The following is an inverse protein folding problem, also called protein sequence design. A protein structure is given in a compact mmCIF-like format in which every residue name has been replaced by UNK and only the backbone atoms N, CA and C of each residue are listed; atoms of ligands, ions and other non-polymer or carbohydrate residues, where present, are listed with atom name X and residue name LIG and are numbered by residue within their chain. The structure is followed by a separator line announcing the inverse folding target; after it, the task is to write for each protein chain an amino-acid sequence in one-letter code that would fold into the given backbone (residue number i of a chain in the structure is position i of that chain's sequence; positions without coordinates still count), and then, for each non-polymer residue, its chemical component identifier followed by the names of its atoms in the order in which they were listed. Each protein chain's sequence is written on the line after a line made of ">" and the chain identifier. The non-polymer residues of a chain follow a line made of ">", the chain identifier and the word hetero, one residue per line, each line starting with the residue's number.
data_IF_837847419487
#
_entry.id   IF_837847419487
#
_cell.length_a   1.000
_cell.length_b   1.000
_cell.length_c   1.000
_cell.angle_alpha   90.00
_cell.angle_beta   90.00
_cell.angle_gamma   90.00
#
_symmetry.space_group_name_H-M   'P 1'
#
loop_
_entity.id
_entity.type
_entity.pdbx_description
1 polymer ?
#
# COMPACT_ATOMS: atom_id res chain seq x y z
N UNK A 1 -10.54 13.77 16.03
CA UNK A 1 -9.21 14.42 15.55
C UNK A 1 -8.44 14.34 17.29
N UNK A 2 -7.19 13.81 17.41
CA UNK A 2 -6.38 12.86 18.20
C UNK A 2 -5.83 14.13 18.90
N UNK A 3 -5.55 14.33 20.55
CA UNK A 3 -4.35 14.89 20.73
C UNK A 3 -3.46 13.93 21.74
N UNK A 4 -2.10 14.03 21.80
CA UNK A 4 -1.05 13.74 22.61
C UNK A 4 -0.68 14.35 23.57
N UNK A 5 -0.09 13.93 25.17
CA UNK A 5 0.20 12.86 25.01
C UNK A 5 -0.07 12.42 26.97
N UNK A 6 -0.53 11.48 27.23
CA UNK A 6 -0.42 10.73 28.65
C UNK A 6 0.17 9.42 28.35
N UNK A 7 1.68 9.53 28.52
CA UNK A 7 2.99 8.17 28.47
C UNK A 7 2.56 7.67 30.19
N UNK A 8 1.50 6.56 30.10
CA UNK A 8 1.36 6.24 31.71
C UNK A 8 2.64 5.10 31.24
N UNK A 9 3.68 6.05 31.95
CA UNK A 9 5.28 5.39 32.36
C UNK A 9 5.05 3.74 33.47
N UNK A 10 3.93 3.66 33.82
CA UNK A 10 3.72 2.33 34.07
C UNK A 10 3.12 0.90 33.21
N UNK A 11 3.70 0.35 32.50
CA UNK A 11 3.55 -0.77 31.99
C UNK A 11 3.91 -2.08 32.81
N UNK A 12 3.33 -3.09 32.07
CA UNK A 12 3.49 -4.58 32.92
C UNK A 12 4.12 -5.30 31.58
N UNK A 13 5.37 -5.96 31.45
CA UNK A 13 5.78 -7.21 30.69
C UNK A 13 4.98 -8.57 30.85
N UNK A 14 4.64 -8.92 29.36
CA UNK A 14 3.93 -10.24 29.33
C UNK A 14 3.97 -11.51 30.96
N UNK A 15 5.38 -12.10 30.83
CA UNK A 15 5.69 -12.56 31.81
C UNK A 15 5.22 -11.79 33.47
N UNK A 16 5.24 -10.54 33.80
CA UNK A 16 4.60 -10.43 34.61
C UNK A 16 3.45 -10.22 34.89
N UNK A 17 2.18 -9.62 33.59
CA UNK A 17 1.15 -10.37 33.63
C UNK A 17 0.42 -11.80 33.39
N UNK A 18 1.80 -12.63 33.03
CA UNK A 18 1.19 -14.09 33.56
C UNK A 18 1.35 -14.55 34.93
N UNK A 19 2.92 -13.89 35.64
CA UNK A 19 2.76 -14.40 36.85
C UNK A 19 1.88 -13.69 37.98
N UNK A 20 1.26 -12.57 37.78
CA UNK A 20 -0.21 -12.42 38.48
C UNK A 20 -1.41 -12.84 37.75
N UNK A 21 -1.03 -14.50 37.32
CA UNK A 21 -2.85 -14.84 36.54
C UNK A 21 -3.49 -14.00 35.56
N UNK A 22 -3.32 -12.86 35.17
CA UNK A 22 -4.10 -12.25 34.31
C UNK A 22 -4.31 -12.36 33.31
N UNK A 23 -5.68 -12.96 32.55
CA UNK A 23 -6.04 -13.45 31.57
C UNK A 23 -6.00 -12.68 29.90
N UNK A 24 -6.11 -13.09 28.94
CA UNK A 24 -6.17 -11.95 27.66
C UNK A 24 -7.47 -11.41 27.67
N UNK A 25 -8.60 -12.38 28.28
CA UNK A 25 -9.94 -11.41 28.52
C UNK A 25 -9.76 -10.05 29.54
N UNK A 26 -8.89 -9.82 30.54
CA UNK A 26 -9.14 -9.08 31.28
C UNK A 26 -7.78 -7.84 30.37
N UNK A 27 -7.16 -8.06 29.91
CA UNK A 27 -6.26 -7.22 28.90
C UNK A 27 -7.10 -6.17 28.32
N UNK A 28 -8.38 -7.32 27.42
CA UNK A 28 -9.14 -6.46 26.38
C UNK A 28 -10.44 -5.82 27.06
N UNK A 29 -10.55 -5.97 28.38
CA UNK A 29 -11.43 -5.35 28.95
C UNK A 29 -10.53 -3.80 29.94
N UNK A 30 -9.57 -3.86 29.64
CA UNK A 30 -8.48 -2.21 30.16
C UNK A 30 -8.25 -1.67 28.42
N UNK A 31 -9.19 -1.57 27.98
CA UNK A 31 -8.93 -0.61 26.80
C UNK A 31 -7.73 -1.20 26.36
N UNK A 32 -7.32 -2.33 25.89
CA UNK A 32 -6.19 -2.72 25.04
C UNK A 32 -6.81 -2.99 23.64
N UNK A 33 -5.92 -3.02 22.61
CA UNK A 33 -6.22 -3.27 21.37
C UNK A 33 -6.27 -4.70 21.08
N UNK A 34 -7.13 -5.82 20.47
CA UNK A 34 -6.86 -6.92 20.41
C UNK A 34 -6.04 -7.67 19.77
N UNK A 35 -5.41 -7.32 19.19
CA UNK A 35 -4.07 -7.90 18.71
C UNK A 35 -2.74 -7.81 19.94
N UNK A 36 -3.18 -6.97 20.57
CA UNK A 36 -2.40 -7.42 21.95
C UNK A 36 -2.78 -8.45 22.68
N UNK A 37 -4.22 -8.65 23.13
CA UNK A 37 -4.62 -9.51 24.00
C UNK A 37 -4.10 -10.77 23.36
N UNK A 38 -4.86 -11.40 21.98
CA UNK A 38 -4.33 -12.29 21.42
C UNK A 38 -2.86 -12.33 21.08
N UNK A 39 -1.79 -11.74 20.86
CA UNK A 39 -0.60 -11.85 21.22
C UNK A 39 -0.25 -12.14 22.84
N UNK A 40 -0.59 -11.53 23.83
CA UNK A 40 -0.88 -12.62 25.33
C UNK A 40 -1.51 -13.84 25.10
N UNK A 41 -2.68 -13.83 24.67
CA UNK A 41 -3.19 -15.49 25.15
C UNK A 41 -2.41 -16.33 24.02
N UNK A 42 -1.51 -16.05 22.93
CA UNK A 42 -0.51 -16.82 22.20
C UNK A 42 1.21 -17.25 23.10
N UNK A 43 1.26 -15.96 23.83
CA UNK A 43 2.06 -16.26 25.02
C UNK A 43 1.87 -17.27 26.14
N UNK A 44 0.37 -17.31 26.83
CA UNK A 44 -0.13 -17.86 27.74
C UNK A 44 0.05 -19.46 27.23
N UNK A 45 -0.28 -19.70 26.33
CA UNK A 45 -0.46 -21.44 25.15
C UNK A 45 0.89 -21.34 25.20
N UNK A 46 1.56 -20.66 24.78
CA UNK A 46 3.11 -21.00 24.82
C UNK A 46 4.34 -20.53 25.75
N UNK A 47 4.40 -20.01 26.47
CA UNK A 47 5.33 -19.20 27.72
C UNK A 47 6.82 -19.44 27.26
N UNK A 48 6.92 -20.44 27.27
CA UNK A 48 8.68 -21.22 26.99
C UNK A 48 9.33 -20.98 25.36
N UNK A 49 8.48 -20.85 24.50
CA UNK A 49 8.83 -20.33 23.22
C UNK A 49 8.52 -19.29 22.25
N UNK A 50 7.97 -18.61 23.05
CA UNK A 50 7.45 -16.96 22.80
C UNK A 50 8.81 -16.15 23.35
N UNK A 51 9.21 -15.28 22.13
CA UNK A 51 10.11 -14.61 22.30
C UNK A 51 9.29 -13.09 22.73
N UNK A 52 7.75 -13.53 23.70
CA UNK A 52 7.09 -12.37 23.79
C UNK A 52 7.05 -12.09 25.16
N UNK A 53 7.79 -13.01 26.20
CA UNK A 53 7.78 -12.31 27.73
C UNK A 53 7.73 -10.87 28.02
N UNK A 54 9.19 -10.04 27.39
CA UNK A 54 9.36 -8.91 27.37
C UNK A 54 8.34 -7.58 26.80
N UNK A 55 7.57 -8.36 25.83
CA UNK A 55 6.39 -7.70 25.24
C UNK A 55 5.33 -6.98 26.17
N UNK A 56 5.15 -5.40 26.12
CA UNK A 56 5.11 -4.16 27.25
C UNK A 56 3.27 -4.36 26.90
N UNK A 57 2.54 -4.43 27.99
CA UNK A 57 1.44 -4.03 28.04
C UNK A 57 1.21 -2.71 29.20
N UNK A 58 -0.08 -1.62 28.47
CA UNK A 58 -0.07 -0.44 29.25
C UNK A 58 -1.06 -0.63 29.44
N UNK A 59 -1.78 -0.46 30.91
CA UNK A 59 -2.96 -0.20 31.38
C UNK A 59 -3.34 1.37 31.25
N UNK A 60 -4.60 0.97 29.99
CA UNK A 60 -4.82 2.41 29.87
C UNK A 60 -6.49 2.70 30.49
N UNK A 61 -6.73 3.68 31.45
CA UNK A 61 -7.93 3.98 31.38
C UNK A 61 -8.39 4.84 30.79
N UNK A 62 -9.81 5.04 30.91
CA UNK A 62 -10.88 5.50 30.04
C UNK A 62 -10.32 6.80 30.03
N UNK A 63 -10.39 7.80 28.88
CA UNK A 63 -10.95 7.77 27.87
C UNK A 63 -9.88 6.82 27.10
N UNK A 64 -8.45 6.95 27.51
CA UNK A 64 -7.31 6.56 26.98
C UNK A 64 -6.96 5.09 26.32
N UNK A 65 -6.77 4.89 24.96
CA UNK A 65 -6.64 3.73 24.28
C UNK A 65 -5.47 3.57 23.14
N UNK A 66 -4.94 2.57 22.78
CA UNK A 66 -3.90 2.71 22.04
C UNK A 66 -2.76 1.54 22.65
N UNK A 67 -1.64 0.95 21.97
CA UNK A 67 -0.36 0.21 22.31
C UNK A 67 0.14 0.86 23.49
N UNK A 68 0.23 2.02 23.94
CA UNK A 68 1.01 2.78 24.67
C UNK A 68 -0.09 4.06 25.55
N UNK A 69 -1.59 3.51 25.48
CA UNK A 69 -2.23 4.88 25.96
C UNK A 69 -2.63 5.89 25.09
N UNK A 70 -1.91 5.98 24.08
CA UNK A 70 -1.29 7.16 23.44
C UNK A 70 -2.45 8.03 22.88
N UNK A 71 -3.67 7.55 22.81
CA UNK A 71 -4.67 8.41 21.90
C UNK A 71 -6.09 8.18 22.93
N UNK A 72 -6.78 9.48 22.96
CA UNK A 72 -8.20 9.61 23.23
C UNK A 72 -9.02 10.49 22.21
N UNK A 73 -10.20 10.33 22.15
CA UNK A 73 -11.48 11.48 21.38
C UNK A 73 -11.09 12.35 22.30
N UNK A 74 -10.67 13.41 21.22
CA UNK A 74 -11.55 15.20 21.11
C UNK A 74 -12.87 15.37 21.65
N UNK A 75 -13.55 14.43 21.29
CA UNK A 75 -15.15 14.35 21.58
C UNK A 75 -16.00 13.40 21.86
N UNK A 76 -17.20 13.60 22.51
CA UNK A 76 -17.80 12.30 23.62
C UNK A 76 -18.26 11.23 22.79
N UNK A 77 -18.22 10.21 22.57
CA UNK A 77 -18.54 9.13 22.19
C UNK A 77 -19.33 9.20 21.46
N UNK A 78 -20.51 9.95 21.83
CA UNK A 78 -21.73 10.12 20.90
C UNK A 78 -21.97 11.05 19.89
N UNK A 79 -21.10 12.17 20.32
CA UNK A 79 -20.92 13.53 19.32
C UNK A 79 -20.10 12.62 17.75
N UNK A 80 -19.00 11.52 18.47
CA UNK A 80 -18.13 11.16 17.10
C UNK A 80 -18.76 10.78 16.43
N UNK A 81 -19.65 9.77 16.43
CA UNK A 81 -20.68 8.84 15.88
C UNK A 81 -21.30 9.73 14.86
N UNK A 82 -22.54 11.10 15.51
CA UNK A 82 -23.08 11.15 14.84
C UNK A 82 -22.51 12.48 13.95
N UNK A 83 -20.78 12.87 14.13
CA UNK A 83 -20.26 13.73 13.53
C UNK A 83 -19.63 12.70 12.38
N UNK A 84 -19.04 11.63 12.61
CA UNK A 84 -19.13 10.72 11.75
C UNK A 84 -19.86 9.75 10.39
N UNK A 85 -21.02 10.09 10.75
CA UNK A 85 -22.48 10.01 9.68
C UNK A 85 -22.46 12.04 9.04
N UNK A 86 -22.53 12.27 9.79
CA UNK A 86 -22.80 13.81 8.76
C UNK A 86 -21.39 14.74 8.40
N UNK A 87 -19.93 14.29 8.75
CA UNK A 87 -19.17 14.99 8.03
C UNK A 87 -18.02 13.79 6.99
N UNK A 88 -18.42 13.73 5.84
CA UNK A 88 -17.62 12.84 5.19
C UNK A 88 -15.76 13.30 5.21
N UNK A 89 -15.04 12.47 5.72
CA UNK A 89 -14.36 13.14 6.46
C UNK A 89 -12.87 13.23 5.46
N UNK A 90 -13.03 14.94 5.71
CA UNK A 90 -12.22 15.87 4.60
C UNK A 90 -10.85 16.26 4.93
N UNK A 91 -10.32 15.64 6.15
CA UNK A 91 -8.84 15.70 6.92
C UNK A 91 -7.56 15.81 5.66
N UNK A 92 -6.65 16.72 5.65
CA UNK A 92 -5.64 16.37 5.53
C UNK A 92 -4.87 15.32 6.05
N UNK A 93 -3.60 13.79 5.08
CA UNK A 93 -3.62 13.09 5.78
C UNK A 93 -2.38 13.40 5.83
N UNK A 94 -1.70 14.71 5.20
CA UNK A 94 -0.32 15.11 5.36
C UNK A 94 0.30 15.25 6.33
N UNK A 95 -0.11 14.93 7.62
CA UNK A 95 0.32 15.25 9.09
C UNK A 95 -0.40 13.89 9.80
N UNK A 96 -0.62 12.51 9.57
CA UNK A 96 -1.53 12.12 9.49
C UNK A 96 -0.79 10.99 10.85
N UNK A 97 -1.16 10.58 11.74
CA UNK A 97 -0.43 9.31 12.34
C UNK A 97 -1.14 7.84 11.81
N UNK A 98 -0.43 7.10 11.59
CA UNK A 98 -0.10 5.48 11.17
C UNK A 98 -0.57 4.59 12.12
N UNK A 99 -1.64 3.71 12.10
CA UNK A 99 -1.62 2.28 12.45
C UNK A 99 -0.69 1.53 11.72
N UNK A 100 0.24 1.14 12.57
CA UNK A 100 1.37 0.44 12.10
C UNK A 100 1.40 -1.15 12.41
N UNK A 101 0.56 -1.81 12.07
CA UNK A 101 0.10 -3.30 11.98
C UNK A 101 1.26 -4.05 11.19
N UNK A 102 1.42 -3.71 10.19
CA UNK A 102 2.95 -4.01 9.45
C UNK A 102 4.04 -3.17 9.69
N UNK A 103 5.33 -3.80 9.72
CA UNK A 103 6.47 -2.66 9.98
C UNK A 103 6.87 -2.67 7.97
N UNK A 104 6.49 -1.71 7.34
CA UNK A 104 6.54 -1.52 5.91
C UNK A 104 7.34 -0.29 5.69
N UNK A 105 8.45 -0.39 5.13
CA UNK A 105 8.77 0.67 4.36
C UNK A 105 8.27 1.61 2.78
N UNK A 106 7.64 2.50 2.80
CA UNK A 106 7.59 2.73 1.90
C UNK A 106 8.13 3.64 0.92
N UNK A 107 9.35 4.50 1.65
CA UNK A 107 10.24 5.19 1.17
C UNK A 107 10.11 6.56 1.95
N UNK A 108 9.27 7.06 2.88
CA UNK A 108 8.82 8.39 3.29
C UNK A 108 7.73 8.27 4.53
N UNK A 109 8.20 8.99 5.87
CA UNK A 109 7.75 8.91 6.81
C UNK A 109 6.29 8.92 6.89
N UNK A 110 5.33 9.82 6.04
CA UNK A 110 4.05 10.59 5.82
C UNK A 110 3.00 9.40 5.06
N UNK A 111 3.19 8.18 4.18
CA UNK A 111 2.91 7.41 4.01
C UNK A 111 2.40 6.19 4.73
N UNK A 112 1.20 5.59 5.46
CA UNK A 112 0.90 4.84 5.85
C UNK A 112 0.19 3.43 4.90
N UNK A 113 0.61 2.46 5.26
CA UNK A 113 0.05 1.21 4.37
C UNK A 113 -1.38 1.43 5.31
N UNK A 114 -2.32 1.20 4.07
CA UNK A 114 -3.93 0.63 4.29
C UNK A 114 -3.81 -0.36 3.79
N UNK A 115 -4.75 -1.13 4.86
CA UNK A 115 -4.91 -2.57 4.86
C UNK A 115 -5.46 -3.19 3.95
N UNK A 116 -5.90 -2.78 2.68
CA UNK A 116 -6.35 -3.06 1.24
C UNK A 116 -5.12 -3.32 0.41
N UNK A 117 -4.33 -2.36 1.01
CA UNK A 117 -3.16 -2.63 0.07
C UNK A 117 -1.99 -4.28 0.80
N UNK A 118 -2.94 -4.87 1.48
CA UNK A 118 -1.90 -6.01 2.06
C UNK A 118 -2.75 -7.58 1.14
N UNK A 119 -2.19 -8.05 1.05
CA UNK A 119 -1.94 -9.25 0.62
C UNK A 119 -3.04 -8.87 -1.04
N UNK A 120 -2.77 -7.88 -1.62
CA UNK A 120 -3.48 -7.45 -3.06
C UNK A 120 -2.60 -7.57 -4.06
N UNK A 121 -1.93 -7.95 -4.16
CA UNK A 121 -1.20 -8.87 -5.33
C UNK A 121 0.19 -7.70 -5.99
N UNK A 122 0.49 -6.62 -5.09
CA UNK A 122 0.70 -5.80 -5.24
C UNK A 122 2.18 -5.30 -4.09
N UNK A 123 2.98 -5.47 -4.44
CA UNK A 123 4.40 -5.15 -3.41
C UNK A 123 4.43 -3.23 -3.58
N UNK A 124 4.52 -2.68 -2.27
CA UNK A 124 4.25 -1.61 -1.87
C UNK A 124 5.30 -1.42 -1.16
N UNK A 125 5.35 -2.13 -0.33
CA UNK A 125 7.16 -2.49 0.99
C UNK A 125 8.25 -2.72 0.17
N UNK A 126 8.70 -1.27 0.17
CA UNK A 126 10.28 -1.46 -0.05
C UNK A 126 11.39 -2.54 0.73
N UNK A 127 10.79 -2.77 1.93
CA UNK A 127 11.77 -3.48 2.52
C UNK A 127 10.92 -5.22 2.17
N UNK A 128 11.19 -5.86 1.16
CA UNK A 128 11.12 -7.44 0.90
C UNK A 128 9.65 -7.45 0.72
N UNK A 129 8.87 -6.66 0.06
CA UNK A 129 7.53 -6.55 -0.32
C UNK A 129 6.72 -7.63 0.81
N UNK A 130 6.96 -7.22 2.14
CA UNK A 130 6.18 -7.59 3.50
C UNK A 130 4.95 -7.18 3.55
N UNK A 131 4.18 -6.92 3.12
CA UNK A 131 2.85 -6.72 2.28
C UNK A 131 2.67 -7.87 1.82
N UNK A 132 3.14 -8.73 1.15
CA UNK A 132 2.18 -9.95 -0.45
C UNK A 132 2.81 -11.06 0.55
N UNK A 133 3.60 -10.96 1.67
CA UNK A 133 4.24 -12.52 2.41
C UNK A 133 3.16 -13.11 2.97
N UNK A 134 2.66 -14.33 2.36
CA UNK A 134 2.09 -15.45 3.27
C UNK A 134 0.94 -15.36 3.07
N UNK A 135 0.16 -14.28 2.26
CA UNK A 135 -1.12 -14.12 1.43
C UNK A 135 -1.73 -15.28 0.98
N UNK A 136 -0.72 -17.08 1.01
CA UNK A 136 -1.62 -17.22 0.12
C UNK A 136 -2.10 -18.62 1.07
N UNK A 137 -1.57 -18.39 2.95
CA UNK A 137 -2.05 -19.18 3.42
C UNK A 137 -3.89 -18.80 4.11
N UNK A 138 -4.37 -17.45 3.57
CA UNK A 138 -5.74 -16.78 3.47
C UNK A 138 -6.00 -17.29 2.18
N UNK A 139 -5.91 -17.48 1.02
CA UNK A 139 -6.19 -18.38 -0.12
C UNK A 139 -6.55 -19.87 -0.01
N UNK A 140 -5.72 -20.52 0.87
CA UNK A 140 -5.75 -21.88 1.48
C UNK A 140 -7.12 -22.41 2.26
N UNK A 141 -7.33 -21.43 2.81
CA UNK A 141 -8.44 -21.27 4.04
C UNK A 141 -9.67 -22.44 3.37
N UNK A 142 -10.27 -23.46 3.98
CA UNK A 142 -11.19 -24.24 3.32
C UNK A 142 -12.40 -24.03 4.64
N UNK A 143 -13.69 -23.71 3.93
CA UNK A 143 -14.78 -23.43 4.96
C UNK A 143 -15.35 -24.38 5.33
N UNK A 144 -16.35 -24.26 6.02
CA UNK A 144 -17.00 -25.21 6.90
C UNK A 144 -18.51 -25.53 5.47
N UNK A 145 -18.91 -26.40 5.46
CA UNK A 145 -20.20 -27.32 4.87
C UNK A 145 -21.36 -26.22 4.73
N UNK A 146 -21.69 -25.15 5.66
CA UNK A 146 -22.83 -24.36 5.55
C UNK A 146 -21.87 -22.78 5.50
N UNK A 147 -20.68 -22.45 5.19
CA UNK A 147 -20.58 -21.31 4.72
C UNK A 147 -19.49 -21.32 3.36
N UNK A 148 -20.23 -19.94 2.59
CA UNK A 148 -19.31 -19.56 1.72
C UNK A 148 -18.19 -18.93 1.85
N UNK A 149 -17.25 -19.56 0.73
CA UNK A 149 -15.95 -19.05 0.39
C UNK A 149 -15.68 -17.99 -0.59
N UNK A 150 -15.22 -16.96 0.36
CA UNK A 150 -14.85 -15.36 -0.88
C UNK A 150 -13.76 -15.62 -1.35
N UNK A 151 -13.69 -15.25 -2.64
CA UNK A 151 -12.43 -15.63 -3.69
C UNK A 151 -11.37 -15.60 -2.70
N UNK A 152 -11.00 -13.97 -1.91
CA UNK A 152 -10.17 -14.13 -0.80
C UNK A 152 -9.54 -15.35 0.39
N UNK A 153 -10.38 -16.00 0.24
CA UNK A 153 -10.29 -16.90 1.58
C UNK A 153 -11.28 -16.72 2.47
N UNK A 154 -11.90 -15.78 2.63
CA UNK A 154 -12.50 -15.44 3.76
C UNK A 154 -13.83 -16.45 3.60
N UNK A 155 -14.23 -16.99 5.19
CA UNK A 155 -15.75 -17.59 5.18
C UNK A 155 -16.72 -16.87 5.67
N UNK A 156 -17.91 -16.62 4.88
CA UNK A 156 -19.03 -16.22 5.59
C UNK A 156 -20.30 -17.31 5.36
N UNK A 157 -20.90 -17.63 6.66
CA UNK A 157 -22.19 -18.16 6.26
C UNK A 157 -23.02 -17.88 5.18
N UNK A 158 -23.62 -18.97 4.97
CA UNK A 158 -24.38 -19.35 3.32
C UNK A 158 -25.78 -18.33 3.52
N UNK A 159 -26.22 -18.26 4.99
CA UNK A 159 -27.32 -17.61 5.07
C UNK A 159 -27.38 -16.41 4.46
N UNK A 160 -26.20 -15.59 4.36
CA UNK A 160 -26.08 -14.27 4.15
C UNK A 160 -26.27 -14.33 2.59
N UNK A 161 -26.34 -15.36 1.28
CA UNK A 161 -25.98 -15.47 0.19
C UNK A 161 -27.90 -15.58 0.14
N UNK A 162 -28.61 -16.62 0.52
CA UNK A 162 -29.75 -17.12 0.47
C UNK A 162 -30.55 -16.36 1.03
N UNK A 163 -30.62 -15.31 2.34
CA UNK A 163 -31.46 -14.03 2.18
C UNK A 163 -31.35 -13.00 1.14
N UNK A 164 -30.73 -13.04 0.07
CA UNK A 164 -30.15 -11.87 -0.97
C UNK A 164 -29.94 -10.69 -0.52
N UNK A 165 -29.42 -10.40 0.68
CA UNK A 165 -28.72 -9.31 1.13
C UNK A 165 -28.37 -7.86 0.14
N UNK A 166 -29.01 -7.12 0.02
CA UNK A 166 -28.68 -6.08 -1.13
C UNK A 166 -27.24 -5.56 -0.85
N UNK A 167 -26.36 -6.35 0.28
CA UNK A 167 -25.53 -6.06 0.95
C UNK A 167 -23.99 -7.02 0.83
N UNK A 168 -22.79 -6.75 -0.07
CA UNK A 168 -21.76 -7.87 0.06
C UNK A 168 -21.04 -7.95 1.26
N UNK A 169 -21.08 -8.99 1.80
CA UNK A 169 -20.51 -9.76 3.26
C UNK A 169 -18.69 -10.14 2.75
N UNK A 170 -18.29 -10.30 1.49
CA UNK A 170 -17.23 -10.55 1.42
C UNK A 170 -16.23 -9.27 1.15
N UNK A 171 -15.30 -8.78 1.86
CA UNK A 171 -14.17 -8.34 1.86
C UNK A 171 -14.10 -7.60 -0.12
N UNK A 172 -13.68 -9.08 -0.42
CA UNK A 172 -13.70 -8.66 -2.10
C UNK A 172 -14.94 -8.57 -3.04
N UNK A 173 -16.06 -8.45 -2.46
CA UNK A 173 -17.30 -8.36 -3.45
C UNK A 173 -17.61 -10.02 -3.91
N UNK A 174 -16.66 -11.05 -3.75
CA UNK A 174 -17.24 -12.12 -4.41
C UNK A 174 -18.59 -12.86 -3.92
N UNK A 175 -19.67 -12.45 -2.99
CA UNK A 175 -20.41 -12.94 -3.06
C UNK A 175 -21.37 -12.30 -3.82
N UNK A 176 -21.21 -10.85 -4.13
CA UNK A 176 -22.36 -9.80 -4.55
C UNK A 176 -22.01 -9.79 -6.29
N UNK A 177 -23.53 -10.30 -6.63
CA UNK A 177 -23.82 -10.41 -8.23
C UNK A 177 -24.08 -9.36 -9.14
N UNK A 178 -23.97 -7.95 -8.37
CA UNK A 178 -24.38 -6.67 -8.73
C UNK A 178 -23.09 -6.08 -9.01
N UNK A 179 -22.37 -5.81 -9.74
CA UNK A 179 -21.22 -4.74 -9.63
C UNK A 179 -21.11 -3.04 -9.59
N UNK A 180 -22.75 -2.96 -9.40
CA UNK A 180 -23.35 -1.26 -9.01
C UNK A 180 -22.94 -1.42 -7.76
N UNK A 181 -21.51 -1.19 -6.75
CA UNK A 181 -21.24 -0.70 -5.67
C UNK A 181 -22.01 0.75 -5.57
N UNK A 182 -22.78 0.85 -4.66
CA UNK A 182 -22.87 2.60 -3.84
C UNK A 182 -21.72 3.34 -3.71
N UNK A 183 -20.50 2.39 -3.71
CA UNK A 183 -19.41 3.01 -3.20
C UNK A 183 -19.17 4.44 -4.69
N UNK A 184 -19.69 4.03 -6.03
CA UNK A 184 -19.41 4.29 -7.08
C UNK A 184 -19.82 5.83 -7.31
N UNK A 185 -18.24 6.47 -7.01
CA UNK A 185 -18.44 7.89 -7.61
C UNK A 185 -18.55 9.04 -7.49
N UNK A 186 -20.17 9.27 -6.34
CA UNK A 186 -20.39 10.57 -6.46
C UNK A 186 -20.95 10.98 -5.42
N UNK A 187 -21.32 10.15 -4.12
CA UNK A 187 -22.53 10.03 -3.52
C UNK A 187 -22.06 10.51 -1.99
N UNK A 188 -21.90 11.59 -1.63
CA UNK A 188 -21.59 12.96 -0.13
C UNK A 188 -21.97 12.30 0.98
N UNK A 189 -23.07 11.04 1.12
CA UNK A 189 -24.00 10.94 2.37
C UNK A 189 -23.85 9.43 2.17
N UNK A 190 -23.18 8.59 1.95
CA UNK A 190 -23.27 7.14 2.28
C UNK A 190 -22.05 6.62 3.80
N UNK A 191 -22.88 6.25 4.34
CA UNK A 191 -21.74 5.43 5.90
C UNK A 191 -20.54 5.26 4.85
N UNK A 192 -19.52 6.34 5.82
CA UNK A 192 -17.79 5.87 5.38
C UNK A 192 -17.47 4.57 5.72
N UNK A 193 -17.86 3.94 6.41
CA UNK A 193 -17.49 2.55 6.85
C UNK A 193 -18.17 1.69 6.34
N UNK A 194 -18.99 1.80 5.58
CA UNK A 194 -19.31 0.63 4.33
C UNK A 194 -18.17 0.58 3.76
N UNK A 195 -17.75 1.65 2.92
CA UNK A 195 -17.31 1.33 1.29
C UNK A 195 -15.52 1.32 2.19
N UNK A 196 -14.94 1.78 3.60
CA UNK A 196 -14.11 1.26 4.36
C UNK A 196 -14.00 0.03 4.28
N UNK A 197 -14.95 -0.57 4.19
CA UNK A 197 -14.70 -2.50 4.58
C UNK A 197 -14.23 -3.18 3.46
N UNK A 198 -14.35 -2.58 2.29
CA UNK A 198 -14.41 -3.30 0.90
C UNK A 198 -13.13 -3.34 0.18
N UNK A 199 -12.23 -3.97 -0.29
CA UNK A 199 -11.04 -3.90 -0.91
C UNK A 199 -11.35 -3.73 -2.78
N UNK A 200 -10.70 -2.05 -2.67
CA UNK A 200 -10.64 -1.72 -3.91
C UNK A 200 -10.53 -2.72 -5.49
N UNK A 201 -11.86 -2.52 -6.11
CA UNK A 201 -11.74 -3.16 -7.14
C UNK A 201 -11.00 -3.04 -8.89
N UNK A 202 -10.11 -4.14 -8.96
CA UNK A 202 -9.45 -3.63 -10.65
C UNK A 202 -10.29 -2.75 -11.53
N UNK A 203 -11.35 -2.93 -11.28
CA UNK A 203 -11.96 -2.01 -12.31
C UNK A 203 -12.28 -0.28 -11.82
N UNK A 204 -12.27 -0.14 -10.97
CA UNK A 204 -12.66 1.06 -10.00
C UNK A 204 -11.28 1.73 -10.03
N UNK A 205 -10.12 0.99 -9.70
CA UNK A 205 -8.65 1.60 -9.41
C UNK A 205 -8.14 0.70 -8.09
N UNK A 206 -7.05 0.28 -8.42
CA UNK A 206 -6.25 -0.68 -7.21
C UNK A 206 -5.50 0.21 -6.12
N UNK A 207 -6.07 1.81 -6.33
CA UNK A 207 -5.35 2.78 -5.21
C UNK A 207 -6.18 2.97 -3.92
N UNK A 208 -6.18 2.73 -2.96
CA UNK A 208 -6.75 2.97 -1.27
C UNK A 208 -6.11 4.20 -1.30
N UNK A 209 -7.43 5.42 -1.36
CA UNK A 209 -7.17 6.57 -0.80
C UNK A 209 -7.60 6.35 0.79
N UNK A 210 -7.77 5.26 1.77
CA UNK A 210 -7.71 5.17 3.23
C UNK A 210 -9.17 5.67 3.78
N UNK A 211 -10.15 6.55 3.11
CA UNK A 211 -11.54 6.52 3.60
C UNK A 211 -12.49 6.23 2.39
N UNK A 212 -12.42 4.81 1.68
CA UNK A 212 -13.53 4.35 1.13
C UNK A 212 -13.34 4.40 -0.19
N UNK A 213 -12.56 5.65 -0.68
CA UNK A 213 -12.34 6.26 -2.08
C UNK A 213 -11.28 5.06 -2.98
N UNK A 214 -11.31 4.35 -3.93
CA UNK A 214 -10.43 3.92 -4.79
C UNK A 214 -10.20 4.46 -5.81
N UNK A 215 -9.08 5.00 -6.06
CA UNK A 215 -9.07 5.76 -7.44
C UNK A 215 -7.27 4.82 -8.36
N UNK A 216 -7.20 5.24 -9.43
CA UNK A 216 -6.47 4.67 -10.52
C UNK A 216 -4.80 4.86 -9.28
N UNK A 217 -3.90 4.23 -9.48
CA UNK A 217 -2.32 4.84 -8.97
C UNK A 217 -2.12 6.12 -9.64
N UNK A 218 -1.55 7.14 -8.53
CA UNK A 218 -1.41 8.84 -8.61
C UNK A 218 -2.52 9.21 -8.69
N UNK A 219 -4.00 9.03 -8.83
CA UNK A 219 -5.32 9.19 -8.83
C UNK A 219 -5.66 9.88 -7.79
N UNK A 220 -6.18 11.53 -8.10
CA UNK A 220 -6.39 12.22 -6.89
C UNK A 220 -7.39 11.66 -5.83
N UNK A 221 -7.17 10.93 -4.77
CA UNK A 221 -7.70 11.54 -3.67
C UNK A 221 -8.37 12.67 -3.30
N UNK A 222 -9.56 12.29 -2.60
CA UNK A 222 -10.23 13.61 -1.81
C UNK A 222 -9.13 14.04 -0.58
N UNK A 223 -9.04 13.45 0.23
CA UNK A 223 -7.64 13.41 1.13
C UNK A 223 -6.25 13.63 1.29
N UNK A 224 -6.16 13.65 0.06
CA UNK A 224 -4.91 14.22 -0.36
C UNK A 224 -4.22 13.55 -0.29
N UNK A 225 -4.20 11.78 0.31
CA UNK A 225 -3.37 10.60 0.43
C UNK A 225 -2.47 10.52 -1.12
N UNK A 226 -3.00 10.90 -2.03
CA UNK A 226 -2.04 10.57 -3.11
C UNK A 226 -1.07 11.44 -3.52
N UNK A 227 -0.88 12.69 -2.67
CA UNK A 227 0.06 13.43 -2.35
C UNK A 227 1.38 13.11 -1.70
N UNK A 228 1.02 12.55 -0.34
CA UNK A 228 2.04 12.00 0.48
C UNK A 228 2.46 10.00 -0.45
N UNK A 229 1.90 9.82 -1.56
CA UNK A 229 2.26 8.99 -1.88
C UNK A 229 3.72 9.36 -2.92
N UNK A 230 3.01 10.28 -4.01
CA UNK A 230 4.08 11.16 -4.50
C UNK A 230 5.66 12.01 -3.59
N UNK A 231 5.30 12.23 -2.77
CA UNK A 231 6.01 12.87 -1.47
C UNK A 231 6.77 11.47 -1.08
N UNK A 232 6.36 10.56 -0.84
CA UNK A 232 6.92 9.34 -0.66
C UNK A 232 8.19 8.57 -1.35
N UNK A 233 7.65 8.39 -2.92
CA UNK A 233 8.30 8.23 -4.24
C UNK A 233 9.58 9.49 -4.50
N UNK A 234 9.29 10.62 -4.20
CA UNK A 234 10.20 11.80 -4.78
C UNK A 234 11.16 11.74 -3.64
N UNK A 235 11.69 11.10 -2.62
CA UNK A 235 12.41 11.23 -1.43
C UNK A 235 13.70 11.50 -1.86
N UNK A 236 14.39 12.06 -1.81
CA UNK A 236 16.16 12.21 -1.87
C UNK A 236 17.30 10.91 -1.84
N UNK A 237 16.97 10.14 -1.28
CA UNK A 237 17.82 9.11 -0.85
C UNK A 237 19.07 9.38 -1.10
N UNK A 238 20.46 8.62 -2.15
CA UNK A 238 21.24 9.00 -1.92
C UNK A 238 21.50 10.04 -2.80
N UNK A 239 20.71 11.04 -3.76
CA UNK A 239 20.84 11.36 -4.71
C UNK A 239 21.56 12.96 -4.16
N UNK A 240 22.02 13.50 -5.09
CA UNK A 240 22.43 14.88 -4.35
C UNK A 240 21.47 16.01 -4.51
N UNK A 241 21.43 17.06 -3.71
CA UNK A 241 20.30 18.03 -3.54
C UNK A 241 19.62 18.09 -5.37
N UNK A 242 21.01 18.94 -5.55
CA UNK A 242 20.46 19.46 -7.10
C UNK A 242 20.26 18.42 -8.14
N UNK A 243 20.56 16.98 -8.26
CA UNK A 243 20.12 16.12 -8.99
C UNK A 243 18.78 16.12 -8.70
N UNK A 244 18.91 15.52 -7.09
CA UNK A 244 16.74 15.57 -6.59
C UNK A 244 16.06 16.59 -7.23
N UNK A 245 16.25 17.63 -6.56
CA UNK A 245 15.31 18.61 -7.18
C UNK A 245 14.95 18.99 -8.80
N UNK A 246 16.14 18.49 -9.23
CA UNK A 246 15.89 18.87 -10.91
C UNK A 246 15.32 17.24 -11.47
N UNK A 247 15.13 16.31 -10.92
CA UNK A 247 14.48 14.99 -11.31
C UNK A 247 13.23 15.51 -11.15
N UNK A 248 12.48 15.54 -9.61
CA UNK A 248 11.46 15.75 -9.31
C UNK A 248 10.56 17.12 -10.10
N UNK A 249 11.03 18.05 -10.83
CA UNK A 249 10.97 19.14 -11.52
C UNK A 249 10.53 18.44 -12.72
N UNK A 250 12.09 17.51 -13.48
CA UNK A 250 11.18 17.66 -14.61
C UNK A 250 10.59 16.41 -15.01
N UNK A 251 10.13 15.30 -13.94
CA UNK A 251 9.97 14.53 -14.31
C UNK A 251 8.25 15.07 -13.74
N UNK A 252 7.85 15.89 -13.22
CA UNK A 252 6.23 16.46 -12.87
C UNK A 252 5.63 15.45 -12.29
N UNK A 253 6.14 14.71 -11.03
CA UNK A 253 5.95 13.40 -9.64
C UNK A 253 5.16 14.65 -9.26
N UNK A 254 6.06 16.14 -8.96
CA UNK A 254 5.12 16.48 -7.76
C UNK A 254 5.47 18.19 -8.10
N UNK A 255 4.43 19.36 -8.25
CA UNK A 255 4.75 20.29 -8.83
C UNK A 255 5.21 21.59 -7.52
N UNK A 256 5.49 20.85 -6.58
CA UNK A 256 6.17 22.06 -5.60
C UNK A 256 7.11 21.74 -4.44
N UNK A 257 7.69 21.73 -4.19
CA UNK A 257 8.95 21.51 -3.42
C UNK A 257 9.23 22.35 -2.36
N UNK A 258 8.51 21.90 -0.78
CA UNK A 258 9.12 22.90 0.40
C UNK A 258 8.56 24.56 -0.24
N UNK A 259 8.02 24.92 -0.83
CA UNK A 259 7.01 25.77 -1.28
C UNK A 259 7.96 26.67 -2.62
N UNK A 260 8.89 25.83 -3.09
CA UNK A 260 8.97 26.37 -4.43
C UNK A 260 8.59 25.59 -5.46
N UNK A 261 7.93 26.76 -6.52
CA UNK A 261 7.36 25.96 -7.99
C UNK A 261 8.31 25.65 -8.60
N UNK A 262 8.29 24.15 -8.98
CA UNK A 262 8.67 23.66 -10.33
C UNK A 262 9.03 24.37 -11.74
N UNK A 263 7.62 24.78 -12.13
CA UNK A 263 7.49 26.37 -12.79
C UNK A 263 8.28 27.44 -13.13
N UNK A 264 8.34 27.40 -11.67
CA UNK A 264 9.85 28.58 -11.43
C UNK A 264 11.15 28.12 -11.51
N UNK A 265 11.52 27.39 -11.32
CA UNK A 265 12.66 26.91 -11.46
C UNK A 265 13.22 26.16 -12.92
N UNK A 266 12.25 25.17 -13.67
CA UNK A 266 12.57 24.75 -14.76
C UNK A 266 12.93 25.96 -16.10
N UNK A 267 12.37 27.16 -15.95
CA UNK A 267 13.04 28.48 -16.99
C UNK A 267 14.15 28.32 -16.70
N UNK A 268 15.19 28.30 -15.72
CA UNK A 268 16.45 28.60 -15.39
C UNK A 268 17.57 27.70 -16.09
N UNK A 269 18.22 28.21 -17.00
CA UNK A 269 19.58 27.70 -16.86
C UNK A 269 20.07 26.66 -16.02
N UNK A 270 19.44 27.22 -14.77
CA UNK A 270 21.14 26.53 -13.71
C UNK A 270 20.01 25.21 -13.47
N UNK A 271 19.10 24.49 -13.80
CA UNK A 271 18.80 23.35 -14.13
C UNK A 271 19.45 22.17 -14.54
N UNK A 272 19.78 22.97 -16.32
CA UNK A 272 20.41 22.66 -17.07
C UNK A 272 22.04 22.32 -16.63
N UNK A 273 22.75 22.84 -15.79
CA UNK A 273 23.84 22.97 -15.45
C UNK A 273 23.99 22.27 -13.93
N UNK A 274 23.10 22.30 -13.30
CA UNK A 274 22.99 21.26 -12.33
C UNK A 274 22.56 19.88 -12.64
N UNK A 275 22.06 19.56 -13.61
CA UNK A 275 22.44 18.13 -14.29
C UNK A 275 23.60 17.62 -14.80
N UNK A 276 24.42 18.42 -15.15
CA UNK A 276 25.54 18.62 -15.54
C UNK A 276 27.01 17.83 -14.54
N UNK A 277 26.48 18.26 -13.15
CA UNK A 277 27.42 17.44 -11.71
C UNK A 277 26.44 16.68 -11.80
N UNK A 278 25.36 15.46 -11.93
CA UNK A 278 24.73 14.46 -11.75
C UNK A 278 25.84 13.28 -12.83
N UNK A 279 25.93 12.35 -11.94
CA UNK A 279 26.63 10.77 -12.69
C UNK A 279 24.93 10.49 -13.14
N UNK A 280 25.45 9.83 -14.64
CA UNK A 280 24.57 8.67 -15.25
C UNK A 280 25.09 7.82 -15.58
N UNK A 281 24.15 6.77 -15.99
CA UNK A 281 22.62 6.73 -16.21
C UNK A 281 22.11 7.15 -14.38
N UNK A 282 21.28 8.15 -14.23
CA UNK A 282 20.57 8.11 -12.96
C UNK A 282 19.20 7.06 -12.82
N UNK A 283 19.37 7.03 -12.06
CA UNK A 283 17.65 6.37 -11.21
C UNK A 283 17.01 7.20 -10.56
N UNK A 284 15.67 7.22 -10.98
CA UNK A 284 14.93 8.24 -9.91
C UNK A 284 13.69 7.60 -10.02
N UNK A 285 12.82 7.62 -9.50
CA UNK A 285 12.89 7.73 -7.79
C UNK A 285 14.08 6.58 -7.53
N UNK A 286 14.85 6.99 -6.41
CA UNK A 286 15.90 5.85 -5.79
C UNK A 286 14.74 4.33 -5.47
N UNK A 287 13.42 4.19 -5.12
CA UNK A 287 12.90 3.51 -4.76
C UNK A 287 12.19 2.74 -6.12
N UNK A 288 11.52 1.41 -6.28
CA UNK A 288 10.75 1.23 -7.43
C UNK A 288 9.36 1.60 -7.24
N UNK A 289 9.30 2.03 -8.59
CA UNK A 289 7.80 2.67 -9.14
C UNK A 289 6.74 1.82 -9.54
N UNK A 290 6.66 0.69 -9.68
CA UNK A 290 5.59 -0.17 -9.23
C UNK A 290 6.14 -2.18 -8.96
N UNK A 291 5.06 -2.78 -8.30
CA UNK A 291 5.44 -3.99 -7.78
C UNK A 291 6.65 -4.17 -6.82
N UNK A 292 7.55 -3.02 -6.74
CA UNK A 292 8.35 -3.67 -5.60
C UNK A 292 10.03 -3.68 -6.61
N UNK A 293 9.68 -3.92 -8.20
CA UNK A 293 10.66 -4.09 -8.95
C UNK A 293 11.26 -3.20 -10.06
N UNK A 294 9.95 -2.63 -10.39
CA UNK A 294 9.99 -1.43 -12.03
C UNK A 294 10.62 -0.43 -11.45
N UNK A 295 11.99 0.34 -11.96
CA UNK A 295 12.72 1.23 -11.98
C UNK A 295 13.21 2.17 -13.44
N UNK A 296 13.24 3.36 -12.96
CA UNK A 296 13.10 4.37 -14.33
C UNK A 296 14.77 4.74 -14.08
N UNK A 297 15.62 4.82 -15.40
CA UNK A 297 16.72 5.28 -15.39
C UNK A 297 17.15 6.13 -16.40
N UNK A 298 17.33 7.36 -15.91
CA UNK A 298 17.65 8.42 -17.18
C UNK A 298 19.07 8.91 -17.43
N UNK A 299 19.35 9.07 -18.83
CA UNK A 299 20.65 9.41 -19.83
C UNK A 299 20.36 11.01 -20.09
N UNK A 300 21.49 11.62 -20.22
CA UNK A 300 21.61 12.63 -20.24
C UNK A 300 21.34 13.73 -22.14
N UNK A 301 21.34 12.04 -22.94
CA UNK A 301 20.56 12.49 -24.19
C UNK A 301 19.71 13.64 -24.76
N UNK A 302 18.47 13.67 -23.57
CA UNK A 302 17.71 14.29 -23.73
C UNK A 302 17.51 15.22 -23.33
N UNK A 303 18.87 15.97 -22.28
CA UNK A 303 18.60 16.81 -21.94
C UNK A 303 19.55 18.60 -22.36
N UNK A 304 19.87 17.78 -23.53
CA UNK A 304 20.52 19.22 -24.25
C UNK A 304 19.61 20.16 -25.22
N UNK A 305 18.24 19.18 -25.23
CA UNK A 305 17.22 20.19 -25.78
C UNK A 305 16.10 20.24 -24.87
N UNK A 306 16.45 20.76 -23.84
CA UNK A 306 15.37 20.90 -22.86
C UNK A 306 14.95 22.45 -22.57
N UNK A 307 13.37 22.84 -24.22
CA UNK A 307 12.88 23.78 -24.11
C UNK A 307 11.99 23.77 -22.81
N UNK A 308 11.86 24.92 -22.13
CA UNK A 308 11.04 25.07 -20.97
C UNK A 308 9.76 25.11 -20.39
N UNK A 309 9.26 23.69 -21.42
CA UNK A 309 8.11 23.31 -21.33
C UNK A 309 7.86 21.67 -20.69
N UNK A 310 9.21 21.34 -21.05
CA UNK A 310 9.71 19.50 -21.08
C UNK A 310 9.45 18.80 -20.00
N UNK A 311 8.47 17.64 -19.97
CA UNK A 311 8.65 16.77 -19.31
C UNK A 311 9.60 15.73 -19.57
N UNK A 312 10.64 15.25 -18.36
CA UNK A 312 11.56 14.20 -18.66
C UNK A 312 11.02 12.96 -18.44
N UNK A 313 10.70 12.12 -19.60
CA UNK A 313 10.62 10.49 -19.87
C UNK A 313 11.90 9.75 -19.39
N UNK A 314 11.43 8.40 -18.90
CA UNK A 314 12.56 7.91 -18.82
C UNK A 314 13.31 6.82 -20.08
N UNK A 315 14.71 7.06 -20.17
CA UNK A 315 15.46 6.71 -21.54
C UNK A 315 15.11 4.84 -20.90
N UNK A 316 15.27 4.37 -19.71
CA UNK A 316 15.11 2.60 -19.64
C UNK A 316 14.34 2.33 -18.63
N UNK A 317 13.81 1.60 -18.50
CA UNK A 317 12.98 1.12 -18.10
C UNK A 317 13.20 -0.12 -17.15
N UNK A 318 13.86 -0.59 -16.02
CA UNK A 318 14.52 -1.34 -15.55
C UNK A 318 13.29 -2.59 -14.82
N UNK A 319 13.42 -3.76 -14.55
CA UNK A 319 12.79 -4.93 -14.09
C UNK A 319 13.95 -6.15 -13.47
N UNK A 320 12.92 -7.17 -12.31
CA UNK A 320 13.52 -7.78 -12.29
C UNK A 320 13.08 -8.87 -13.75
N UNK A 321 14.35 -9.81 -14.21
CA UNK A 321 14.34 -10.85 -15.37
C UNK A 321 13.37 -11.75 -14.49
N UNK A 322 13.40 -11.78 -13.76
CA UNK A 322 13.37 -13.55 -13.00
C UNK A 322 11.95 -13.60 -12.94
N UNK A 323 11.03 -12.20 -12.21
CA UNK A 323 9.81 -11.79 -12.68
C UNK A 323 9.12 -11.77 -13.85
N UNK A 324 9.76 -11.29 -14.88
CA UNK A 324 9.32 -10.62 -16.04
C UNK A 324 10.26 -11.89 -17.39
N UNK A 325 10.09 -12.88 -17.16
CA UNK A 325 11.34 -13.47 -18.47
C UNK A 325 10.86 -13.55 -19.59
N UNK A 326 9.05 -12.89 -19.73
CA UNK A 326 8.83 -12.95 -21.35
C UNK A 326 8.68 -11.34 -21.72
N UNK A 327 9.68 -10.80 -21.20
CA UNK A 327 10.41 -9.55 -21.59
C UNK A 327 11.44 -9.67 -21.96
N UNK A 328 11.74 -9.02 -23.61
CA UNK A 328 13.54 -8.80 -23.76
C UNK A 328 13.86 -7.60 -23.63
N UNK A 329 14.95 -8.02 -22.97
CA UNK A 329 16.00 -7.15 -22.46
C UNK A 329 17.06 -6.10 -23.38
N UNK A 330 17.10 -5.03 -23.44
CA UNK A 330 17.68 -4.11 -24.35
C UNK A 330 18.87 -3.53 -23.57
N UNK A 331 19.19 -3.20 -22.92
CA UNK A 331 20.40 -2.83 -21.71
C UNK A 331 20.11 -3.45 -20.66
N UNK A 332 21.34 -3.33 -20.29
CA UNK A 332 22.26 -4.31 -18.60
C UNK A 332 22.68 -2.96 -18.49
N UNK A 333 22.52 -2.34 -17.32
CA UNK A 333 23.43 -1.44 -16.03
C UNK A 333 23.56 -2.17 -14.75
N UNK A 334 24.87 -1.99 -14.49
CA UNK A 334 24.66 -2.93 -13.65
C UNK A 334 24.81 -4.40 -13.22
N UNK A 335 23.51 -4.31 -12.24
CA UNK A 335 22.88 -5.49 -11.44
C UNK A 335 21.29 -5.66 -12.26
N UNK A 336 21.06 -4.09 -13.33
CA UNK A 336 19.34 -4.13 -13.53
C UNK A 336 19.45 -4.37 -14.70
N UNK A 337 18.52 -5.40 -15.32
CA UNK A 337 18.11 -5.76 -16.88
C UNK A 337 16.95 -4.56 -16.96
N UNK A 338 16.82 -3.92 -18.18
CA UNK A 338 16.40 -2.85 -18.56
C UNK A 338 16.29 -2.85 -20.54
N UNK A 339 15.01 -2.63 -20.59
CA UNK A 339 14.08 -2.23 -22.01
C UNK A 339 14.55 -0.39 -22.26
N UNK A 340 14.63 -0.28 -23.16
CA UNK A 340 14.54 0.97 -23.90
C UNK A 340 12.88 1.81 -23.89
N UNK A 341 12.79 2.80 -23.38
CA UNK A 341 12.17 3.08 -23.28
C UNK A 341 10.86 3.77 -24.91
N UNK A 342 11.92 4.00 -26.01
CA UNK A 342 11.37 3.97 -27.23
C UNK A 342 10.62 2.67 -27.56
N UNK A 343 11.40 2.03 -27.21
CA UNK A 343 10.66 0.28 -27.72
C UNK A 343 9.25 -0.07 -26.88
N UNK A 344 9.19 0.45 -25.80
CA UNK A 344 7.95 0.43 -24.90
C UNK A 344 7.06 1.89 -25.49
N UNK A 345 5.81 0.73 -26.74
CA UNK A 345 4.93 2.65 -26.94
C UNK A 345 4.58 3.20 -26.02
N UNK A 346 4.93 4.19 -25.04
CA UNK A 346 4.42 5.12 -24.57
C UNK A 346 3.56 6.05 -25.55
N UNK A 347 2.87 5.96 -25.60
CA UNK A 347 1.97 6.66 -26.44
C UNK A 347 1.77 8.43 -25.69
N UNK A 348 2.75 9.67 -25.82
CA UNK A 348 2.75 10.04 -24.62
C UNK A 348 2.24 11.61 -25.46
N UNK A 349 1.58 12.35 -25.35
CA UNK A 349 1.31 13.81 -25.96
C UNK A 349 2.11 14.60 -25.05
N UNK A 350 3.32 15.01 -25.44
CA UNK A 350 4.27 16.03 -24.88
C UNK A 350 3.64 17.26 -23.79
N UNK A 351 2.14 18.04 -24.08
CA UNK A 351 1.56 18.87 -23.43
C UNK A 351 0.87 18.66 -22.08
N UNK A 352 0.43 16.74 -22.56
CA UNK A 352 -0.51 16.42 -21.02
C UNK A 352 0.36 15.43 -20.42
N UNK A 353 1.64 15.08 -20.81
CA UNK A 353 2.47 14.37 -20.09
C UNK A 353 2.54 14.17 -18.78
N UNK A 354 2.02 13.53 -17.76
CA UNK A 354 1.85 13.89 -16.43
C UNK A 354 2.87 12.02 -16.07
N UNK A 355 3.50 11.96 -14.54
CA UNK A 355 4.02 10.75 -13.89
C UNK A 355 3.20 9.72 -13.90
N UNK A 356 1.59 10.03 -13.84
CA UNK A 356 0.53 9.08 -13.80
C UNK A 356 0.41 8.72 -15.31
N UNK A 357 0.68 9.43 -16.70
CA UNK A 357 0.44 8.90 -17.75
C UNK A 357 1.95 7.82 -18.04
N UNK A 358 2.43 8.11 -17.60
CA UNK A 358 4.16 6.90 -17.68
C UNK A 358 3.58 5.72 -16.78
N UNK A 359 3.15 5.62 -16.06
CA UNK A 359 2.65 4.58 -14.70
C UNK A 359 1.83 4.14 -15.77
N UNK A 360 0.80 4.31 -16.00
CA UNK A 360 -0.33 4.00 -16.38
C UNK A 360 -0.44 3.26 -17.89
N UNK A 361 1.02 4.01 -18.80
CA UNK A 361 1.06 2.73 -19.86
C UNK A 361 2.57 2.29 -19.78
N UNK A 362 2.98 1.92 -18.40
CA UNK A 362 4.10 0.85 -18.63
C UNK A 362 2.99 0.13 -18.00
N UNK A 363 2.05 -0.04 -17.02
CA UNK A 363 1.79 -1.13 -16.45
C UNK A 363 0.77 -2.41 -16.59
N UNK A 364 1.04 -2.08 -17.60
CA UNK A 364 0.08 -3.61 -18.42
C UNK A 364 1.36 -4.11 -19.01
N UNK A 365 2.73 -4.09 -19.28
CA UNK A 365 3.69 -5.10 -19.21
C UNK A 365 4.30 -5.82 -18.82
N UNK A 366 3.65 -5.04 -17.13
CA UNK A 366 4.40 -5.59 -15.74
C UNK A 366 3.39 -6.29 -15.30
N UNK A 367 1.87 -5.98 -15.57
CA UNK A 367 0.63 -6.67 -14.76
C UNK A 367 1.43 -7.86 -14.29
N UNK A 368 2.10 -8.74 -15.56
CA UNK A 368 2.06 -10.32 -15.22
C UNK A 368 3.77 -10.60 -14.44
N UNK A 369 4.19 -9.73 -14.25
CA UNK A 369 5.47 -9.65 -13.26
C UNK A 369 5.12 -9.62 -11.75
N UNK A 370 3.93 -9.50 -11.36
CA UNK A 370 3.65 -9.11 -9.71
C UNK A 370 3.93 -10.66 -9.51
N UNK A 371 5.11 -10.64 -7.93
CA UNK A 371 5.24 -11.21 -7.22
C UNK A 371 4.39 -12.02 -6.84
N UNK A 372 3.99 -13.47 -6.75
CA UNK A 372 3.23 -14.15 -5.84
C UNK A 372 4.43 -15.01 -5.41
N UNK A 373 4.59 -14.60 -3.85
CA UNK A 373 5.56 -15.58 -3.17
C UNK A 373 5.13 -16.77 -2.97
N UNK A 374 4.79 -17.70 -3.23
CA UNK A 374 4.99 -19.15 -3.39
C UNK A 374 6.00 -19.39 -2.59
N UNK A 375 6.14 -19.89 -1.38
CA UNK A 375 6.72 -21.30 -0.50
C UNK A 375 5.96 -22.01 -1.37
N UNK A 376 6.71 -23.14 -1.91
CA UNK A 376 6.74 -23.86 -2.86
C UNK A 376 6.82 -24.82 -1.48
N UNK A 377 5.06 -25.33 -0.98
CA UNK A 377 4.74 -26.42 0.13
C UNK A 377 4.47 -27.36 -1.02
N UNK A 378 5.65 -28.79 -0.89
CA UNK A 378 5.90 -29.96 -1.11
C UNK A 378 4.48 -30.52 -0.49
N UNK A 379 3.37 -30.63 -0.94
CA UNK A 379 2.66 -32.16 -0.59
C UNK A 379 1.77 -32.34 -2.06
N UNK A 380 1.46 -33.89 -1.94
CA UNK A 380 0.87 -34.13 -2.83
C UNK A 380 -0.78 -34.07 -2.65
N UNK A 381 -1.29 -33.32 -1.79
CA UNK A 381 -2.79 -33.06 -1.46
C UNK A 381 -2.62 -31.24 -1.35
N UNK A 382 -1.60 -30.73 -2.05
CA UNK A 382 -1.52 -28.96 -2.32
C UNK A 382 -2.94 -28.49 -2.51
N UNK A 383 -3.75 -27.39 -1.95
CA UNK A 383 -4.91 -26.53 -2.46
C UNK A 383 -4.26 -26.13 -3.83
N UNK A 384 -2.88 -26.11 -4.06
CA UNK A 384 -2.36 -25.41 -5.04
C UNK A 384 -2.95 -25.71 -6.51
N UNK A 385 -2.96 -25.54 -7.85
CA UNK A 385 -2.58 -25.87 -8.90
C UNK A 385 -1.64 -24.99 -9.65
N UNK A 386 -0.91 -25.74 -10.41
CA UNK A 386 0.03 -25.72 -11.31
C UNK A 386 -0.28 -24.84 -12.41
N UNK A 387 -0.09 -24.01 -13.14
CA UNK A 387 -0.55 -23.61 -14.38
C UNK A 387 0.10 -24.01 -15.72
N UNK A 388 -0.83 -24.13 -15.97
CA UNK A 388 -0.35 -24.76 -17.26
C UNK A 388 0.68 -23.90 -18.35
N UNK A 389 1.94 -24.62 -18.62
CA UNK A 389 2.94 -23.62 -19.56
C UNK A 389 3.58 -22.67 -18.30
N UNK A 390 3.41 -22.51 -17.66
CA UNK A 390 4.09 -21.34 -16.42
C UNK A 390 4.81 -22.03 -15.22
N UNK A 391 5.81 -20.91 -14.68
CA UNK A 391 6.22 -21.62 -13.29
C UNK A 391 5.66 -21.02 -12.18
N UNK A 392 4.56 -20.41 -11.79
CA UNK A 392 3.45 -19.74 -11.31
C UNK A 392 2.23 -21.14 -10.89
N UNK A 393 2.10 -21.18 -9.27
CA UNK A 393 1.33 -21.78 -8.69
C UNK A 393 0.04 -20.96 -8.23
N UNK A 394 -1.62 -21.20 -8.65
CA UNK A 394 -2.19 -20.56 -7.86
C UNK A 394 -3.43 -21.11 -6.77
N UNK A 395 -4.18 -20.91 -6.16
CA UNK A 395 -5.10 -21.40 -5.20
C UNK A 395 -6.36 -22.28 -6.27
N UNK A 396 -6.53 -23.74 -6.20
CA UNK A 396 -7.09 -24.08 -7.01
C UNK A 396 -8.28 -23.53 -6.82
N UNK A 397 -9.51 -22.94 -5.90
CA UNK A 397 -10.33 -22.03 -6.23
C UNK A 397 -10.48 -21.05 -6.86
N UNK A 398 -9.13 -20.15 -7.22
CA UNK A 398 -9.27 -19.79 -8.74
C UNK A 398 -8.88 -20.23 -10.07
N UNK A 399 -9.11 -20.90 -9.99
CA UNK A 399 -8.77 -21.52 -11.74
C UNK A 399 -10.24 -21.35 -12.62
N UNK A 400 -10.90 -20.21 -12.33
CA UNK A 400 -11.88 -20.10 -13.17
C UNK A 400 -12.47 -18.68 -13.25
N UNK A 401 -11.29 -18.00 -12.08
CA UNK A 401 -11.67 -16.58 -12.30
C UNK A 401 -11.26 -15.64 -13.57
#
# INVERSE_FOLDING_TARGET
>A
MVEFFNISDNYMTFNELYRLNVTSHEIRLWSSSIDLAEQYEYYLDQPTQSNLSNEKFFNCTQPWFGSRCQYSFKFNEDKLVQNSFEIGFTGDILNGTCYVLLQCNRGGPSMCLDWREICDGRIDCHNGGVDEIQCFSLETNECNENEYRCHNGLCIPKIFLEMKLQEAQCLDRSDYLVKNSLCLKFYFHLNLFECQEFICQPDEGRFSCGDGQCVEDYGRCQNNRHLALSQSLSAQGNLLYECWISMVCLTKIIDKIENISCDQSIQSSEIIEQLKSCKFPLQFPVIPVLYGHVRFLYHPKQIDNINGTLFLKPDYICYDEQLCDFLTPTFRHETLTCRSGDQMNLTMNAKLTTWKSIIDSIKPYFDSCITQHYHIIDSYHSPLYHCKNSSKYISKHRILD
#
